data_IF_467525433212
#
_entry.id   IF_467525433212
#
_cell.length_a   1.000
_cell.length_b   1.000
_cell.length_c   1.000
_cell.angle_alpha   90.00
_cell.angle_beta   90.00
_cell.angle_gamma   90.00
#
_symmetry.space_group_name_H-M   'P 1'
#
loop_
_entity.id
_entity.type
_entity.pdbx_description
1 polymer ?
#
# COMPACT_ATOMS: atom_id res chain seq x y z
N UNK A 1 -49.18 -11.25 0.66
CA UNK A 1 -48.33 -12.08 1.41
C UNK A 1 -47.56 -12.86 1.09
N UNK A 2 -46.26 -12.71 1.99
CA UNK A 2 -44.89 -13.25 0.93
C UNK A 2 -44.43 -13.71 2.02
N UNK A 3 -43.92 -14.91 1.82
CA UNK A 3 -43.74 -16.00 2.26
C UNK A 3 -41.90 -16.30 2.59
N UNK A 4 -41.39 -16.48 3.84
CA UNK A 4 -39.63 -16.69 3.78
C UNK A 4 -39.52 -17.67 2.72
N UNK A 5 -38.49 -18.10 1.93
CA UNK A 5 -38.13 -18.74 0.50
C UNK A 5 -37.68 -20.29 1.74
N UNK A 6 -36.99 -19.82 2.46
CA UNK A 6 -36.01 -21.03 3.54
C UNK A 6 -37.06 -21.61 4.28
N UNK A 7 -37.93 -21.03 5.18
CA UNK A 7 -38.99 -21.80 6.49
C UNK A 7 -40.23 -21.26 6.12
N UNK A 8 -40.94 -21.21 4.80
CA UNK A 8 -42.16 -21.01 4.26
C UNK A 8 -42.88 -20.68 5.41
N UNK A 9 -42.23 -19.48 6.49
CA UNK A 9 -43.07 -18.75 6.84
C UNK A 9 -43.36 -17.26 6.93
N UNK A 10 -44.89 -16.74 7.03
CA UNK A 10 -45.62 -15.54 6.55
C UNK A 10 -44.66 -14.44 6.95
N UNK A 11 -43.92 -13.67 6.52
CA UNK A 11 -43.37 -12.44 6.90
C UNK A 11 -44.95 -11.16 6.85
N UNK A 12 -44.44 -11.25 8.44
CA UNK A 12 -46.06 -9.80 9.28
C UNK A 12 -45.71 -9.27 8.99
N UNK A 13 -44.11 -8.54 9.01
CA UNK A 13 -43.70 -6.89 8.52
C UNK A 13 -43.45 -6.75 7.27
N UNK A 14 -43.88 -5.90 6.34
CA UNK A 14 -43.45 -5.19 5.35
C UNK A 14 -42.08 -4.27 5.69
N UNK A 15 -41.15 -4.92 5.24
CA UNK A 15 -39.93 -3.97 5.22
C UNK A 15 -38.46 -4.93 6.28
N UNK A 16 -39.03 -5.98 6.44
CA UNK A 16 -38.38 -6.74 6.99
C UNK A 16 -36.86 -7.46 6.53
N UNK A 17 -35.93 -7.10 7.49
CA UNK A 17 -34.87 -7.95 6.44
C UNK A 17 -34.32 -8.95 6.48
N UNK A 18 -34.46 -10.03 7.50
CA UNK A 18 -34.29 -11.11 7.64
C UNK A 18 -35.42 -11.66 8.45
N UNK A 19 -35.95 -13.07 8.29
CA UNK A 19 -37.01 -13.78 8.75
C UNK A 19 -37.12 -13.94 10.69
N UNK A 20 -38.17 -13.86 11.09
CA UNK A 20 -37.81 -14.12 12.69
C UNK A 20 -37.29 -15.40 12.99
N UNK A 21 -38.28 -16.37 12.56
CA UNK A 21 -37.65 -17.78 12.96
C UNK A 21 -36.90 -18.36 12.35
N UNK A 22 -36.34 -18.37 11.26
CA UNK A 22 -34.95 -18.85 10.75
C UNK A 22 -33.70 -18.17 10.82
N UNK A 23 -34.09 -16.77 10.62
CA UNK A 23 -32.65 -15.77 10.34
C UNK A 23 -32.40 -15.78 8.74
N UNK A 24 -33.09 -15.98 7.87
CA UNK A 24 -32.94 -16.21 6.73
C UNK A 24 -33.00 -14.34 5.90
N UNK A 25 -32.37 -14.33 5.14
CA UNK A 25 -32.28 -12.88 4.59
C UNK A 25 -33.23 -12.83 3.53
N UNK A 26 -34.01 -11.61 3.66
CA UNK A 26 -35.40 -11.26 2.80
C UNK A 26 -35.18 -10.36 1.71
N UNK A 27 -34.01 -9.64 1.96
CA UNK A 27 -33.79 -8.66 1.17
C UNK A 27 -32.63 -8.93 0.04
N UNK A 28 -33.85 -9.13 -1.38
CA UNK A 28 -33.17 -9.02 -2.89
C UNK A 28 -33.50 -7.80 -3.55
N UNK A 29 -32.86 -6.74 -3.49
CA UNK A 29 -32.37 -5.98 -4.83
C UNK A 29 -33.69 -4.51 -4.85
N UNK A 30 -33.12 -3.94 -5.07
CA UNK A 30 -33.12 -2.81 -6.23
C UNK A 30 -32.75 -1.22 -5.32
N UNK A 31 -31.28 -0.77 -5.40
CA UNK A 31 -31.50 0.52 -5.93
C UNK A 31 -30.42 0.18 -6.52
N UNK A 32 -30.63 0.30 -8.41
CA UNK A 32 -29.78 0.60 -9.37
C UNK A 32 -29.75 2.07 -9.17
N UNK A 33 -28.25 2.57 -8.50
CA UNK A 33 -27.81 4.12 -8.64
C UNK A 33 -26.90 4.13 -9.81
N UNK A 34 -27.10 4.62 -11.20
CA UNK A 34 -25.87 4.92 -12.20
C UNK A 34 -25.69 5.90 -11.69
N UNK A 35 -24.45 6.13 -11.19
CA UNK A 35 -23.43 7.44 -10.73
C UNK A 35 -22.14 6.89 -11.89
N UNK A 36 -21.99 7.42 -13.25
CA UNK A 36 -20.98 6.96 -13.95
C UNK A 36 -19.80 7.04 -13.05
N UNK A 37 -18.47 6.55 -12.04
CA UNK A 37 -17.70 6.30 -11.64
C UNK A 37 -17.15 5.83 -13.01
N UNK A 38 -16.21 5.96 -13.65
CA UNK A 38 -14.78 5.23 -14.38
C UNK A 38 -14.60 3.53 -13.31
N UNK A 39 -15.01 2.60 -14.15
CA UNK A 39 -14.90 1.39 -13.22
C UNK A 39 -13.68 1.17 -13.40
N UNK A 40 -12.68 1.31 -12.80
CA UNK A 40 -11.40 0.48 -12.39
C UNK A 40 -11.75 -0.28 -11.79
N UNK A 41 -11.67 -1.35 -12.27
CA UNK A 41 -12.00 -2.56 -11.31
C UNK A 41 -10.74 -2.30 -11.17
N UNK A 42 -9.88 -2.23 -9.54
CA UNK A 42 -9.13 -2.39 -8.77
C UNK A 42 -8.91 -4.00 -8.48
N UNK A 43 -8.53 -4.54 -9.62
CA UNK A 43 -7.50 -5.91 -9.25
C UNK A 43 -6.93 -5.93 -8.27
N UNK A 44 -7.05 -7.02 -7.47
CA UNK A 44 -6.21 -7.19 -6.16
C UNK A 44 -4.50 -6.64 -6.90
N UNK A 45 -3.53 -5.88 -6.00
CA UNK A 45 -2.39 -5.25 -7.01
C UNK A 45 -1.84 -6.44 -6.78
N UNK A 46 -1.32 -6.84 -8.49
CA UNK A 46 -0.51 -8.13 -8.88
C UNK A 46 0.90 -7.69 -8.05
N UNK A 47 1.39 -8.61 -7.05
CA UNK A 47 2.29 -8.48 -6.95
C UNK A 47 3.41 -8.68 -8.09
N UNK A 48 4.65 -7.43 -8.53
CA UNK A 48 4.61 -7.73 -9.22
C UNK A 48 4.11 -7.88 -11.24
N UNK A 49 3.97 -6.41 -11.50
CA UNK A 49 4.08 -6.46 -12.94
C UNK A 49 5.66 -6.34 -13.66
N UNK A 50 5.24 -7.06 -14.68
CA UNK A 50 6.68 -7.29 -15.43
C UNK A 50 6.64 -5.54 -16.28
N UNK A 51 8.01 -5.53 -16.09
CA UNK A 51 8.62 -4.26 -16.55
C UNK A 51 7.62 -2.89 -15.75
N UNK A 52 7.04 -3.53 -14.60
CA UNK A 52 6.77 -2.37 -13.55
C UNK A 52 7.58 -2.17 -12.10
N UNK A 53 7.49 -1.07 -11.11
CA UNK A 53 8.24 -0.71 -10.19
C UNK A 53 9.22 -2.24 -9.31
N UNK A 54 8.36 -2.72 -8.88
CA UNK A 54 9.16 -4.44 -7.97
C UNK A 54 8.57 -5.19 -9.21
N UNK A 55 10.02 -5.44 -10.37
CA UNK A 55 9.90 -6.28 -10.95
C UNK A 55 10.98 -7.58 -10.53
N UNK A 56 10.97 -8.49 -10.12
CA UNK A 56 11.67 -9.35 -9.36
C UNK A 56 12.83 -9.85 -10.83
N UNK A 57 12.60 -9.34 -12.04
CA UNK A 57 13.67 -9.37 -13.29
C UNK A 57 14.92 -8.68 -13.26
N UNK A 58 14.68 -7.82 -12.16
CA UNK A 58 15.47 -6.30 -12.25
C UNK A 58 16.52 -6.55 -10.88
N UNK A 59 17.87 -6.54 -11.60
CA UNK A 59 18.92 -6.53 -11.11
C UNK A 59 19.32 -5.18 -10.35
N UNK A 60 19.05 -4.01 -10.87
CA UNK A 60 19.51 -2.78 -10.39
C UNK A 60 17.89 -1.38 -10.32
N UNK A 61 18.77 -0.11 -9.69
CA UNK A 61 17.64 0.64 -10.13
C UNK A 61 18.13 1.67 -9.91
N UNK A 62 18.20 2.77 -10.66
CA UNK A 62 18.66 4.36 -10.93
C UNK A 62 17.90 5.41 -10.51
N UNK A 63 18.44 6.01 -9.45
CA UNK A 63 17.91 7.17 -8.60
C UNK A 63 18.78 8.29 -8.99
N UNK A 64 18.12 9.55 -9.51
CA UNK A 64 18.31 11.24 -9.46
C UNK A 64 18.65 11.59 -8.35
N UNK A 65 19.87 12.60 -8.00
CA UNK A 65 19.60 12.90 -6.59
C UNK A 65 18.39 14.13 -6.77
N UNK A 66 17.63 14.73 -7.72
CA UNK A 66 16.96 16.19 -7.58
C UNK A 66 15.41 15.32 -7.11
N UNK A 67 15.46 16.33 -5.97
CA UNK A 67 14.39 16.03 -5.27
C UNK A 67 14.47 14.92 -4.23
N UNK A 68 15.30 13.51 -4.41
CA UNK A 68 14.70 12.42 -3.57
C UNK A 68 14.72 12.55 -2.00
N UNK A 69 15.84 13.35 -1.82
CA UNK A 69 15.56 13.59 -0.05
C UNK A 69 14.33 14.03 0.48
N UNK A 70 13.37 14.71 -0.26
CA UNK A 70 12.69 15.75 -0.11
C UNK A 70 11.14 14.53 -0.24
N UNK A 71 11.75 13.48 -0.69
CA UNK A 71 10.68 12.55 -1.30
C UNK A 71 10.22 12.28 -1.86
N UNK A 72 10.43 12.89 -3.05
CA UNK A 72 10.53 12.84 -4.45
C UNK A 72 10.94 12.31 -5.50
N UNK A 73 10.47 12.35 -6.51
CA UNK A 73 11.59 11.84 -7.80
C UNK A 73 10.81 10.18 -8.40
N UNK A 74 11.81 10.58 -10.04
CA UNK A 74 11.78 9.26 -10.68
C UNK A 74 12.83 8.87 -10.28
N UNK A 75 12.28 6.91 -10.78
CA UNK A 75 12.68 6.11 -10.46
C UNK A 75 13.21 5.58 -11.87
N UNK A 76 14.04 5.08 -12.18
CA UNK A 76 14.46 4.57 -13.24
C UNK A 76 15.28 2.93 -13.65
N UNK A 77 15.22 2.23 -14.70
CA UNK A 77 15.94 1.13 -15.31
C UNK A 77 17.14 1.11 -16.25
N UNK A 78 17.74 0.39 -15.44
CA UNK A 78 18.84 0.23 -16.56
C UNK A 78 19.19 0.78 -18.21
N UNK A 79 18.30 1.09 -18.96
CA UNK A 79 17.73 1.62 -19.96
C UNK A 79 17.58 2.76 -19.90
N UNK A 80 17.49 3.51 -18.68
CA UNK A 80 17.18 4.88 -18.56
C UNK A 80 15.31 5.08 -18.24
N UNK A 81 14.60 3.81 -18.91
CA UNK A 81 13.01 4.29 -18.31
C UNK A 81 12.49 4.60 -17.23
N UNK A 82 11.55 5.37 -16.68
CA UNK A 82 11.22 5.80 -16.03
C UNK A 82 10.23 4.57 -15.69
N UNK A 83 10.77 3.77 -14.43
CA UNK A 83 9.14 2.88 -13.92
C UNK A 83 8.89 2.62 -12.65
N UNK A 84 9.07 4.01 -12.08
CA UNK A 84 8.16 4.23 -10.61
C UNK A 84 8.54 5.87 -10.56
N UNK A 85 7.80 6.31 -9.39
CA UNK A 85 7.75 7.41 -9.25
C UNK A 85 7.88 7.30 -7.24
N UNK A 86 8.79 8.17 -6.95
CA UNK A 86 8.59 8.57 -5.54
C UNK A 86 7.50 10.15 -5.12
N UNK A 87 6.87 9.92 -4.35
CA UNK A 87 5.66 11.15 -4.33
C UNK A 87 5.37 11.74 -2.56
N UNK A 88 5.83 12.34 -2.45
CA UNK A 88 5.39 12.63 -1.10
C UNK A 88 4.08 13.35 -0.72
N UNK A 89 3.79 13.21 0.11
CA UNK A 89 2.86 13.45 0.90
C UNK A 89 2.74 14.89 1.77
N UNK A 90 2.65 16.30 1.14
CA UNK A 90 3.55 17.37 2.06
C UNK A 90 2.57 17.78 2.90
N UNK A 91 1.13 17.42 2.93
CA UNK A 91 0.03 17.75 4.43
C UNK A 91 -0.08 16.56 5.49
N UNK A 92 1.04 15.33 5.44
CA UNK A 92 0.97 14.56 6.00
C UNK A 92 1.61 14.72 7.21
N UNK A 93 1.08 14.69 8.61
CA UNK A 93 1.59 14.98 9.76
C UNK A 93 2.62 13.57 9.90
N UNK A 94 2.78 12.69 9.05
CA UNK A 94 3.81 11.68 9.76
C UNK A 94 5.09 11.60 8.20
N UNK A 95 4.74 12.44 7.26
CA UNK A 95 6.43 12.44 6.49
C UNK A 95 5.57 10.99 5.48
N UNK A 96 4.54 10.90 5.03
CA UNK A 96 3.90 10.00 4.05
C UNK A 96 5.08 10.12 2.39
N UNK A 97 5.50 9.36 2.28
CA UNK A 97 5.69 8.66 0.80
C UNK A 97 4.78 7.70 0.36
N UNK A 98 4.67 7.81 -1.21
CA UNK A 98 3.98 6.84 -1.77
C UNK A 98 4.82 6.58 -3.22
N UNK A 99 5.50 4.88 -3.50
CA UNK A 99 5.77 4.75 -4.38
C UNK A 99 4.85 4.32 -5.25
N UNK A 100 4.79 4.77 -6.50
CA UNK A 100 4.24 4.56 -7.57
C UNK A 100 4.57 4.46 -8.84
N UNK A 101 3.72 3.68 -9.81
CA UNK A 101 3.98 2.93 -10.65
C UNK A 101 4.17 4.28 -12.09
N UNK A 102 4.11 4.03 -13.00
CA UNK A 102 4.45 5.45 -14.10
C UNK A 102 3.01 5.66 -14.62
N UNK A 103 2.12 4.73 -14.47
CA UNK A 103 0.65 5.11 -14.58
C UNK A 103 -0.10 6.00 -13.03
N UNK A 104 0.59 6.50 -12.12
CA UNK A 104 0.53 7.25 -10.59
C UNK A 104 0.06 6.02 -9.68
N UNK A 105 -0.21 4.64 -10.47
CA UNK A 105 -0.71 3.74 -9.35
C UNK A 105 -0.09 3.53 -8.09
N UNK A 106 -0.76 3.43 -6.74
CA UNK A 106 0.28 3.15 -5.83
C UNK A 106 0.77 1.82 -5.68
N UNK A 107 1.77 1.26 -5.11
CA UNK A 107 2.30 -0.13 -5.21
C UNK A 107 2.93 -0.50 -3.85
N UNK A 108 3.48 1.05 -3.01
CA UNK A 108 3.87 0.63 -1.59
C UNK A 108 3.91 1.93 -0.93
N UNK A 109 3.79 1.92 0.44
CA UNK A 109 3.61 3.49 0.72
C UNK A 109 4.90 3.59 2.48
N UNK A 110 5.29 4.49 2.55
CA UNK A 110 6.67 4.31 3.23
C UNK A 110 5.97 5.91 4.68
N UNK A 111 5.82 4.51 5.88
CA UNK A 111 5.12 5.75 6.91
C UNK A 111 6.86 6.40 7.89
N UNK A 112 6.80 7.44 8.42
CA UNK A 112 7.65 7.72 9.34
C UNK A 112 7.10 7.78 10.40
N UNK A 113 7.58 6.90 11.65
CA UNK A 113 6.25 7.05 12.75
C UNK A 113 7.13 8.33 13.73
N UNK A 114 5.97 9.37 14.21
CA UNK A 114 6.57 10.37 14.89
C UNK A 114 6.64 9.87 16.13
N UNK A 115 6.45 8.81 16.87
CA UNK A 115 6.99 8.48 18.36
C UNK A 115 8.26 7.61 18.06
N UNK A 116 9.03 7.07 17.40
CA UNK A 116 10.38 6.69 17.27
C UNK A 116 11.41 7.54 17.49
N UNK A 117 11.95 7.58 18.61
CA UNK A 117 12.90 8.72 18.10
C UNK A 117 14.52 8.13 17.58
N UNK A 118 14.34 7.68 17.01
CA UNK A 118 15.41 6.39 15.93
C UNK A 118 15.49 6.69 14.32
N UNK A 119 14.20 7.36 14.14
CA UNK A 119 14.39 7.44 12.14
C UNK A 119 13.58 5.43 11.61
N UNK A 120 12.86 5.29 12.55
CA UNK A 120 12.19 3.69 11.77
C UNK A 120 10.92 4.27 11.11
N UNK A 121 11.00 3.23 10.02
CA UNK A 121 9.93 3.79 8.90
C UNK A 121 9.42 2.55 9.01
N UNK A 122 7.74 2.36 8.32
CA UNK A 122 7.37 1.26 7.78
C UNK A 122 6.73 1.36 6.27
N UNK A 123 7.35 0.23 5.69
CA UNK A 123 6.94 -0.40 4.41
C UNK A 123 5.45 -0.66 4.31
N UNK A 124 4.42 -0.41 3.56
CA UNK A 124 3.10 -0.85 3.53
C UNK A 124 2.91 -1.04 1.98
N UNK A 125 2.01 -1.97 2.16
CA UNK A 125 1.58 -2.46 0.45
C UNK A 125 0.19 -1.33 0.81
N UNK A 126 -0.43 -1.13 -0.65
CA UNK A 126 -1.36 -0.59 -1.67
C UNK A 126 -2.78 -0.20 0.02
N UNK A 127 -2.82 -1.88 0.59
CA UNK A 127 -4.55 -1.52 1.29
C UNK A 127 -3.91 -1.12 2.88
N UNK A 128 -2.54 -0.64 2.75
CA UNK A 128 -1.69 -0.07 4.23
C UNK A 128 -1.24 -0.97 5.31
N UNK A 129 -1.29 -2.56 5.02
CA UNK A 129 -1.01 -3.79 5.38
C UNK A 129 0.59 -3.75 5.84
N UNK A 130 1.43 -3.94 7.07
CA UNK A 130 2.62 -3.57 7.25
C UNK A 130 3.69 -4.39 6.63
N UNK A 131 4.30 -4.36 5.82
CA UNK A 131 4.87 -5.82 5.13
C UNK A 131 6.48 -5.74 5.44
N UNK A 132 6.63 -5.04 5.94
CA UNK A 132 8.62 -4.86 6.51
C UNK A 132 8.60 -3.33 7.29
N UNK A 133 10.00 -3.34 7.71
CA UNK A 133 10.44 -1.74 8.58
C UNK A 133 11.75 -1.63 8.24
N UNK A 134 11.99 -0.20 8.11
CA UNK A 134 13.19 -0.21 7.68
C UNK A 134 13.78 0.92 8.94
N UNK A 135 14.96 0.60 9.34
CA UNK A 135 15.19 1.30 10.38
C UNK A 135 16.91 1.61 10.43
N UNK A 136 17.59 2.66 10.16
CA UNK A 136 18.87 3.58 10.07
C UNK A 136 19.48 2.74 11.59
N UNK A 137 20.40 2.82 11.37
CA UNK A 137 21.92 2.10 12.44
C UNK A 137 22.42 3.23 13.04
N UNK A 138 22.20 3.90 13.93
CA UNK A 138 22.63 5.26 14.79
C UNK A 138 23.91 5.55 14.95
N UNK A 139 24.75 3.69 15.40
CA UNK A 139 26.38 3.82 15.63
C UNK A 139 26.96 3.85 14.82
N UNK A 140 27.27 4.01 13.56
CA UNK A 140 28.08 3.72 12.84
C UNK A 140 28.84 5.22 12.61
N UNK A 141 29.97 5.74 13.01
CA UNK A 141 30.95 6.69 12.42
C UNK A 141 31.16 6.65 10.85
N UNK A 142 31.21 5.80 9.76
CA UNK A 142 32.25 5.74 9.10
C UNK A 142 30.89 5.63 7.73
N UNK A 143 29.97 4.62 7.78
CA UNK A 143 29.09 3.99 6.46
C UNK A 143 27.68 4.22 7.28
N UNK A 144 26.79 4.59 6.63
CA UNK A 144 25.27 4.64 7.17
C UNK A 144 24.73 3.23 6.63
N UNK A 145 24.60 2.15 7.14
CA UNK A 145 23.65 1.15 7.14
C UNK A 145 21.91 1.24 7.76
N UNK A 146 20.86 0.97 6.82
CA UNK A 146 19.57 0.36 7.24
C UNK A 146 19.52 -0.92 6.73
N UNK A 147 18.21 -1.46 7.63
CA UNK A 147 18.25 -2.97 7.66
C UNK A 147 16.09 -3.20 7.42
N UNK A 148 16.08 -4.20 6.54
CA UNK A 148 14.74 -4.34 6.65
C UNK A 148 14.36 -5.45 7.27
N UNK A 149 13.44 -5.13 8.19
CA UNK A 149 13.33 -5.87 9.16
C UNK A 149 11.76 -6.76 9.21
N UNK A 150 11.29 -7.61 9.34
CA UNK A 150 10.24 -7.75 9.74
C UNK A 150 9.14 -7.27 10.18
N UNK A 151 7.84 -6.80 10.10
CA UNK A 151 7.09 -5.82 11.06
C UNK A 151 6.88 -6.38 12.25
N UNK A 152 6.75 -7.41 13.03
CA UNK A 152 6.48 -7.90 14.07
C UNK A 152 7.56 -8.16 14.87
N UNK A 153 8.50 -9.71 14.52
CA UNK A 153 9.75 -10.53 14.98
C UNK A 153 10.61 -9.70 14.86
N UNK A 154 10.98 -8.28 14.23
CA UNK A 154 12.23 -7.57 14.01
C UNK A 154 13.48 -8.36 13.43
N UNK A 155 13.43 -9.54 12.96
CA UNK A 155 13.83 -10.53 12.46
C UNK A 155 14.47 -9.57 11.19
N UNK A 156 15.71 -9.62 10.74
CA UNK A 156 16.46 -8.64 9.80
C UNK A 156 16.21 -9.56 8.58
N UNK A 157 15.81 -9.37 6.93
CA UNK A 157 15.87 -10.15 6.03
C UNK A 157 17.02 -9.42 5.01
N UNK A 158 17.61 -8.18 5.35
CA UNK A 158 18.18 -7.22 4.35
C UNK A 158 18.57 -6.17 5.26
N UNK A 159 20.13 -5.94 4.59
CA UNK A 159 20.79 -4.69 4.74
C UNK A 159 21.67 -3.77 3.75
N UNK A 160 21.28 -2.45 4.04
CA UNK A 160 22.12 -1.42 2.88
C UNK A 160 22.72 -0.79 3.39
N UNK A 161 24.15 -0.99 3.03
CA UNK A 161 25.23 0.30 3.63
C UNK A 161 25.69 0.93 2.30
N UNK A 162 26.03 2.11 2.41
CA UNK A 162 26.63 3.19 1.80
C UNK A 162 26.44 4.30 2.36
N UNK A 163 26.44 5.09 1.37
CA UNK A 163 26.83 7.10 1.91
C UNK A 163 25.38 7.17 1.01
N UNK A 164 24.12 7.70 1.89
CA UNK A 164 23.20 7.62 1.38
C UNK A 164 22.90 9.00 2.14
N UNK A 165 23.65 10.15 2.11
CA UNK A 165 23.20 11.35 2.06
C UNK A 165 24.70 12.20 1.24
N UNK A 166 24.01 12.61 0.17
CA UNK A 166 25.50 13.17 -0.81
C UNK A 166 26.04 14.73 0.27
N UNK A 167 26.92 14.36 0.81
CA UNK A 167 28.25 15.51 0.98
C UNK A 167 29.31 14.87 0.90
#
# INVERSE_FOLDING_TARGET
MKNCKECGTEISIEGQKFCEKCGAELIQEQKKISLTAPTTRATPPSPTREGGLFDLSRNYYLIKENAWDLGYGEIYDEKGQTIGLMHRILFSIRRRVELQEPDGSVVATIHSKIISARGAQDLKDPLGVPIARIKRKILTFFKQKFFLEEPETKIRWYEAEGDFFGW
#
